data_IF_029531680271
#
_entry.id   IF_029531680271
#
_cell.length_a   1.000
_cell.length_b   1.000
_cell.length_c   1.000
_cell.angle_alpha   90.00
_cell.angle_beta   90.00
_cell.angle_gamma   90.00
#
_symmetry.space_group_name_H-M   'P 1'
#
loop_
_entity.id
_entity.type
_entity.pdbx_description
1 polymer ?
#
# COMPACT_ATOMS: atom_id res chain seq x y z
N UNK A 1 6.69 15.43 -24.92
CA UNK A 1 7.53 14.15 -23.58
C UNK A 1 8.86 13.95 -24.02
N UNK A 2 9.61 14.92 -23.56
CA UNK A 2 11.32 15.10 -24.01
C UNK A 2 11.75 13.76 -22.81
N UNK A 3 13.14 13.52 -23.78
CA UNK A 3 13.86 12.53 -23.65
C UNK A 3 15.20 12.61 -22.22
N UNK A 4 14.44 12.13 -21.15
CA UNK A 4 15.51 12.48 -20.03
C UNK A 4 16.84 12.71 -19.56
N UNK A 5 17.52 12.17 -20.47
CA UNK A 5 19.05 12.79 -20.80
C UNK A 5 19.46 13.69 -21.72
N UNK A 6 18.63 14.10 -22.65
CA UNK A 6 19.30 14.88 -23.95
C UNK A 6 17.91 15.85 -24.23
N UNK A 7 17.07 16.21 -23.64
CA UNK A 7 15.99 17.05 -23.79
C UNK A 7 15.22 16.95 -25.22
N UNK A 8 15.38 16.05 -26.15
CA UNK A 8 14.81 15.80 -27.36
C UNK A 8 13.61 15.49 -27.25
N UNK A 9 13.47 15.03 -28.49
CA UNK A 9 11.30 14.90 -28.40
C UNK A 9 11.48 12.87 -28.16
N UNK A 10 10.94 12.34 -27.37
CA UNK A 10 10.90 11.50 -26.84
C UNK A 10 10.06 10.47 -28.32
N UNK A 11 10.70 9.44 -28.48
CA UNK A 11 9.61 8.58 -29.23
C UNK A 11 9.48 7.05 -28.68
N UNK A 12 10.06 7.12 -27.85
CA UNK A 12 10.02 5.45 -27.23
C UNK A 12 10.07 5.51 -25.60
N UNK A 13 9.34 4.58 -24.89
CA UNK A 13 9.52 4.64 -23.17
C UNK A 13 9.88 3.02 -22.95
N UNK A 14 10.54 3.17 -21.41
CA UNK A 14 11.18 2.24 -21.14
C UNK A 14 10.22 0.63 -20.33
N UNK A 15 10.31 -0.15 -20.67
CA UNK A 15 9.68 -1.10 -20.31
C UNK A 15 9.32 -1.47 -18.96
N UNK A 16 10.06 -0.99 -17.90
CA UNK A 16 10.74 -1.13 -16.33
C UNK A 16 10.22 -0.09 -15.85
N UNK A 17 10.64 1.25 -15.91
CA UNK A 17 10.36 2.69 -15.61
C UNK A 17 9.55 3.65 -15.71
N UNK A 18 9.16 3.34 -17.55
CA UNK A 18 8.53 4.13 -18.59
C UNK A 18 9.01 5.53 -18.55
N UNK A 19 9.97 5.47 -18.10
CA UNK A 19 10.54 7.00 -18.62
C UNK A 19 10.76 6.93 -20.33
N UNK A 20 9.99 8.10 -21.00
CA UNK A 20 10.67 8.21 -22.31
C UNK A 20 12.09 8.64 -22.30
N UNK A 21 12.07 7.76 -23.96
CA UNK A 21 13.84 8.44 -24.44
C UNK A 21 13.63 8.59 -25.86
N UNK A 22 14.74 9.13 -26.49
CA UNK A 22 14.66 9.30 -27.96
C UNK A 22 15.24 8.17 -29.02
N UNK A 23 16.80 7.74 -28.14
CA UNK A 23 17.24 6.74 -29.15
C UNK A 23 17.77 5.59 -27.97
N UNK A 24 18.34 4.31 -28.68
CA UNK A 24 19.19 3.37 -28.01
C UNK A 24 20.27 3.78 -26.85
N UNK A 25 21.04 5.09 -28.20
CA UNK A 25 22.45 5.87 -26.80
C UNK A 25 21.77 5.95 -25.57
N UNK A 26 20.48 7.13 -25.94
CA UNK A 26 20.30 7.32 -24.39
C UNK A 26 19.28 6.00 -23.52
N UNK A 27 18.69 4.93 -24.06
CA UNK A 27 18.28 3.85 -23.62
C UNK A 27 19.42 3.18 -22.70
N UNK A 28 20.45 3.08 -23.04
CA UNK A 28 21.63 2.54 -22.79
C UNK A 28 22.31 3.55 -21.73
N UNK A 29 22.26 4.59 -21.92
CA UNK A 29 22.76 5.85 -20.63
C UNK A 29 21.92 5.55 -19.68
N UNK A 30 20.48 5.36 -19.90
CA UNK A 30 19.38 5.29 -18.76
C UNK A 30 19.77 3.81 -17.72
N UNK A 31 20.08 2.85 -18.75
CA UNK A 31 20.00 1.27 -17.82
C UNK A 31 21.48 1.22 -17.34
N UNK A 32 22.44 2.37 -17.57
CA UNK A 32 23.90 2.06 -16.45
C UNK A 32 23.16 2.74 -15.22
N UNK A 33 22.01 3.57 -14.93
CA UNK A 33 21.60 3.15 -13.57
C UNK A 33 20.67 2.40 -13.17
N UNK A 34 20.51 1.77 -11.96
CA UNK A 34 19.93 1.01 -11.72
C UNK A 34 17.85 1.62 -11.97
N UNK A 35 17.44 0.79 -12.81
CA UNK A 35 16.39 0.79 -13.66
C UNK A 35 15.06 0.37 -12.69
N UNK A 36 14.31 1.22 -11.48
CA UNK A 36 13.05 1.02 -10.68
C UNK A 36 12.02 0.85 -11.43
N UNK A 37 10.79 0.05 -11.44
CA UNK A 37 9.80 0.21 -11.48
C UNK A 37 9.35 1.66 -11.30
N UNK A 38 8.32 2.47 -11.89
CA UNK A 38 8.02 3.65 -11.19
C UNK A 38 7.15 3.66 -10.00
N UNK A 39 7.18 3.74 -9.09
CA UNK A 39 6.66 3.48 -7.55
C UNK A 39 5.16 4.35 -7.96
N UNK A 40 4.24 2.87 -8.47
CA UNK A 40 2.85 3.39 -8.66
C UNK A 40 2.55 3.89 -7.19
N UNK A 41 1.87 5.16 -7.21
CA UNK A 41 1.22 5.56 -6.40
C UNK A 41 0.60 5.07 -5.47
N UNK A 42 0.56 4.56 -4.01
CA UNK A 42 0.35 3.29 -3.72
C UNK A 42 -0.82 3.41 -3.49
N UNK A 43 -1.64 2.71 -4.43
CA UNK A 43 -3.28 2.41 -5.23
C UNK A 43 -3.61 2.46 -3.62
N UNK A 44 -4.04 3.77 -2.56
CA UNK A 44 -4.85 3.87 -1.49
C UNK A 44 -6.57 3.27 -2.29
N UNK A 45 -6.64 2.44 -1.77
CA UNK A 45 -8.08 2.17 -1.79
C UNK A 45 -8.06 2.54 -0.36
N UNK A 46 -9.32 3.26 -0.51
CA UNK A 46 -10.30 4.07 0.34
C UNK A 46 -9.64 3.32 1.95
N UNK A 47 -9.52 2.20 1.59
CA UNK A 47 -10.12 1.04 2.83
C UNK A 47 -8.50 0.90 3.54
N UNK A 48 -7.91 1.13 2.69
CA UNK A 48 -6.20 0.63 3.16
C UNK A 48 -5.89 2.35 4.49
N UNK A 49 -6.71 4.01 3.69
CA UNK A 49 -6.41 4.53 5.05
C UNK A 49 -7.09 4.61 5.89
N UNK A 50 -8.43 3.96 6.25
CA UNK A 50 -9.00 3.65 7.50
C UNK A 50 -7.95 2.69 8.20
N UNK A 51 -8.01 1.40 7.32
CA UNK A 51 -6.83 0.76 8.73
C UNK A 51 -5.42 1.32 9.13
N UNK A 52 -4.83 2.00 7.89
CA UNK A 52 -3.54 3.10 8.16
C UNK A 52 -4.32 3.78 9.70
N UNK A 53 -5.31 4.78 9.66
CA UNK A 53 -5.66 5.10 10.69
C UNK A 53 -5.87 4.91 11.99
N UNK A 54 -6.78 3.49 12.14
CA UNK A 54 -6.78 2.73 13.21
C UNK A 54 -5.45 2.55 13.38
N UNK A 55 -4.78 1.78 13.01
CA UNK A 55 -3.21 1.70 13.23
C UNK A 55 -2.14 2.68 13.99
N UNK A 56 -2.69 3.49 13.63
CA UNK A 56 -1.97 5.02 13.92
C UNK A 56 -2.22 5.23 15.84
N UNK A 57 -3.32 4.57 16.28
CA UNK A 57 -4.05 4.49 17.48
C UNK A 57 -2.58 3.92 18.42
N UNK A 58 -2.22 4.43 19.28
CA UNK A 58 -1.32 3.19 20.10
C UNK A 58 -2.25 2.72 21.11
N UNK A 59 -3.31 3.06 21.19
CA UNK A 59 -4.41 2.14 21.90
C UNK A 59 -4.40 0.59 21.69
N UNK A 60 -4.35 0.55 20.29
CA UNK A 60 -5.22 -0.45 19.45
C UNK A 60 -3.87 -1.67 19.46
N UNK A 61 -2.38 -0.62 19.14
CA UNK A 61 -1.05 -1.12 19.22
C UNK A 61 -1.01 -1.79 20.48
N UNK A 62 -1.48 -1.54 21.32
CA UNK A 62 -1.31 -2.49 22.81
C UNK A 62 -2.03 -3.13 22.89
N UNK A 63 -3.01 -3.49 22.47
CA UNK A 63 -4.62 -4.42 22.26
C UNK A 63 -3.78 -5.63 21.45
N UNK A 64 -3.29 -5.45 20.09
CA UNK A 64 -2.69 -6.39 19.62
C UNK A 64 -1.80 -7.30 20.24
N UNK A 65 -0.41 -5.94 20.44
CA UNK A 65 0.62 -6.87 21.48
C UNK A 65 0.09 -7.68 22.26
N UNK A 66 -0.64 -7.26 23.23
CA UNK A 66 -1.48 -7.86 24.32
C UNK A 66 -1.96 -9.30 23.73
N UNK A 67 -2.68 -9.41 22.77
CA UNK A 67 -3.55 -10.74 22.06
C UNK A 67 -2.23 -11.32 21.37
N UNK A 68 -1.15 -10.92 21.21
CA UNK A 68 0.03 -11.63 20.79
C UNK A 68 0.74 -12.53 21.15
N UNK A 69 1.09 -11.50 22.43
CA UNK A 69 2.18 -12.33 23.54
C UNK A 69 1.19 -13.20 24.87
N UNK A 70 0.02 -12.73 25.07
CA UNK A 70 -0.87 -13.28 25.87
C UNK A 70 -0.93 -15.17 25.75
N UNK A 71 -1.02 -15.63 27.05
CA UNK A 71 -1.31 -17.04 27.57
C UNK A 71 -3.07 -17.30 27.29
N UNK A 72 -3.12 -15.96 27.00
CA UNK A 72 -5.17 -16.36 27.41
C UNK A 72 -5.60 -15.23 26.21
N UNK A 73 -5.59 -15.81 25.00
CA UNK A 73 -6.05 -14.86 23.69
C UNK A 73 -7.60 -14.81 23.56
N UNK A 74 -8.20 -15.90 24.09
CA UNK A 74 -9.62 -16.12 23.62
C UNK A 74 -10.74 -15.32 24.65
N UNK A 75 -10.11 -15.22 25.76
CA UNK A 75 -10.08 -14.04 27.05
C UNK A 75 -10.38 -12.63 26.56
N UNK A 76 -9.17 -12.48 26.33
CA UNK A 76 -8.76 -11.30 25.82
C UNK A 76 -9.50 -10.70 24.54
N UNK A 77 -9.69 -11.46 23.58
CA UNK A 77 -10.35 -11.25 22.20
C UNK A 77 -11.72 -10.58 23.16
N UNK A 78 -12.39 -11.35 23.32
CA UNK A 78 -13.72 -11.30 23.89
C UNK A 78 -13.58 -9.64 24.87
N UNK A 79 -12.90 -9.39 25.51
CA UNK A 79 -13.04 -8.63 26.25
C UNK A 79 -12.93 -6.98 25.36
N UNK A 80 -11.66 -7.25 24.61
CA UNK A 80 -11.47 -6.04 23.48
C UNK A 80 -12.31 -5.87 22.38
N UNK A 81 -13.03 -6.71 22.03
CA UNK A 81 -13.88 -7.21 21.00
C UNK A 81 -15.33 -6.24 22.05
N UNK A 82 -15.47 -6.00 23.13
CA UNK A 82 -16.25 -4.69 23.68
C UNK A 82 -16.15 -3.25 23.86
N UNK A 83 -14.39 -3.32 23.24
CA UNK A 83 -14.02 -1.71 23.40
C UNK A 83 -14.12 -1.28 21.62
N UNK A 84 -14.87 -0.10 21.52
CA UNK A 84 -15.02 0.64 20.25
C UNK A 84 -14.09 0.67 19.46
N UNK A 85 -12.64 0.99 19.92
CA UNK A 85 -11.43 1.21 19.23
C UNK A 85 -10.63 0.36 18.47
N UNK A 86 -11.52 -1.00 19.32
CA UNK A 86 -10.54 -2.21 18.94
C UNK A 86 -11.62 -2.80 17.49
N UNK A 87 -13.22 -2.68 18.32
CA UNK A 87 -13.95 -3.15 17.23
C UNK A 87 -14.07 -2.36 15.20
N UNK A 88 -13.68 -1.20 15.79
CA UNK A 88 -13.24 -0.02 14.61
C UNK A 88 -12.42 -0.70 13.40
N UNK A 89 -11.39 -1.08 14.42
CA UNK A 89 -10.28 -1.96 13.62
C UNK A 89 -10.40 -2.81 13.13
N UNK A 90 -11.44 -3.82 13.42
CA UNK A 90 -11.78 -5.21 13.07
C UNK A 90 -12.53 -4.85 12.00
N UNK A 91 -13.47 -4.27 11.86
CA UNK A 91 -14.82 -3.76 11.04
C UNK A 91 -13.65 -3.16 9.44
N UNK A 92 -12.36 -2.60 9.98
CA UNK A 92 -11.84 -2.40 8.67
C UNK A 92 -10.84 -3.46 8.36
N UNK A 93 -10.39 -4.33 9.07
CA UNK A 93 -9.69 -5.11 8.72
C UNK A 93 -10.50 -6.57 8.01
N UNK A 94 -11.68 -6.20 8.28
CA UNK A 94 -12.94 -7.33 7.59
C UNK A 94 -13.20 -7.28 6.22
N UNK A 95 -13.35 -5.41 6.40
CA UNK A 95 -13.80 -4.77 5.10
C UNK A 95 -12.18 -4.88 3.64
N UNK A 96 -11.24 -5.54 4.53
CA UNK A 96 -10.22 -5.15 3.37
C UNK A 96 -9.98 -6.68 2.99
N UNK A 97 -9.73 -7.45 3.66
CA UNK A 97 -9.77 -8.97 3.46
C UNK A 97 -11.04 -9.90 2.98
N UNK A 98 -12.44 -9.25 3.29
CA UNK A 98 -13.61 -9.41 2.38
C UNK A 98 -13.46 -8.74 1.36
N UNK A 99 -12.95 -8.69 0.23
CA UNK A 99 -13.02 -7.55 -0.85
C UNK A 99 -14.91 -8.13 -1.12
N UNK A 100 -16.10 -6.94 -0.75
CA UNK A 100 -17.32 -6.81 -0.78
C UNK A 100 -17.21 -7.05 -2.38
N UNK A 101 -17.89 -8.15 -2.62
CA UNK A 101 -18.59 -8.39 -4.31
C UNK A 101 -19.47 -7.47 -3.84
N UNK A 102 -19.69 -6.08 -4.23
CA UNK A 102 -20.64 -4.99 -4.52
C UNK A 102 -21.19 -5.60 -5.73
N UNK A 103 -21.44 -6.30 -6.14
CA UNK A 103 -21.94 -6.79 -7.25
C UNK A 103 -23.35 -7.41 -6.71
N UNK A 104 -24.45 -6.41 -6.55
CA UNK A 104 -25.54 -6.24 -6.13
C UNK A 104 -26.27 -5.08 -6.02
N UNK A 105 -26.46 -4.10 -7.08
CA UNK A 105 -27.75 -3.14 -7.36
C UNK A 105 -27.37 -2.08 -7.66
#
# INVERSE_FOLDING_TARGET
>A
MSCTHCEQIAKYKCPVCRVPYCSVPCYKLHKQSPCTPPEEPPKETKQSTELKKCLENPHVREILDILDNSPYPDELMKKYMQEPIFTEFVDACLKVVQPQSDDDK
#
